data_IF_529360014675
#
_entry.id   IF_529360014675
#
_cell.length_a   1.000
_cell.length_b   1.000
_cell.length_c   1.000
_cell.angle_alpha   90.00
_cell.angle_beta   90.00
_cell.angle_gamma   90.00
#
_symmetry.space_group_name_H-M   'P 1'
#
loop_
_entity.id
_entity.type
_entity.pdbx_description
1 polymer ?
#
# COMPACT_ATOMS: atom_id res chain seq x y z
N UNK A 1 -2.19 -8.42 26.37
CA UNK A 1 -1.13 -8.80 25.42
C UNK A 1 0.05 -8.08 26.01
N UNK A 2 1.32 -8.78 26.59
CA UNK A 2 2.29 -7.89 26.83
C UNK A 2 3.21 -7.41 25.99
N UNK A 3 3.01 -5.86 26.49
CA UNK A 3 3.79 -4.82 25.98
C UNK A 3 5.30 -5.31 25.57
N UNK A 4 5.57 -6.18 24.55
CA UNK A 4 7.16 -6.67 23.88
C UNK A 4 7.93 -5.85 24.25
N UNK A 5 8.77 -5.94 24.96
CA UNK A 5 10.40 -4.92 24.97
C UNK A 5 10.80 -4.67 23.83
N UNK A 6 10.77 -3.17 23.88
CA UNK A 6 11.50 -2.71 22.83
C UNK A 6 12.49 -2.80 22.21
N UNK A 7 13.16 -3.81 21.57
CA UNK A 7 14.55 -4.12 21.29
C UNK A 7 14.98 -2.62 20.52
N UNK A 8 16.21 -2.71 20.44
CA UNK A 8 17.25 -1.47 19.96
C UNK A 8 17.65 -2.03 18.81
N UNK A 9 17.80 -1.72 17.31
CA UNK A 9 18.47 -2.32 16.39
C UNK A 9 19.29 -0.99 15.42
N UNK A 10 20.25 -1.39 14.75
CA UNK A 10 20.76 -0.74 14.11
C UNK A 10 20.17 -0.39 12.46
N UNK A 11 19.15 0.25 11.95
CA UNK A 11 18.24 -0.02 10.98
C UNK A 11 18.81 -0.32 9.45
N UNK A 12 20.21 0.30 8.76
CA UNK A 12 20.97 -0.36 8.32
C UNK A 12 21.51 -1.83 7.78
N UNK A 13 21.72 -2.18 9.08
CA UNK A 13 21.95 -3.54 9.56
C UNK A 13 20.53 -4.90 9.22
N UNK A 14 19.26 -4.18 9.56
CA UNK A 14 18.40 -4.94 9.38
C UNK A 14 17.54 -4.67 7.94
N UNK A 15 18.00 -3.48 7.06
CA UNK A 15 17.43 -3.31 5.99
C UNK A 15 18.90 -2.42 5.35
N UNK A 16 19.33 -3.57 4.88
CA UNK A 16 21.03 -2.72 3.87
C UNK A 16 20.43 -2.11 2.95
N UNK A 17 19.37 -1.92 2.11
CA UNK A 17 19.63 -1.14 0.15
C UNK A 17 18.95 -0.13 1.02
N UNK A 18 18.59 0.47 2.26
CA UNK A 18 18.78 1.48 2.87
C UNK A 18 19.88 2.65 2.30
N UNK A 19 20.72 2.26 2.53
CA UNK A 19 22.39 2.38 2.49
C UNK A 19 23.16 2.30 0.96
N UNK A 20 21.89 1.58 -0.28
CA UNK A 20 22.18 1.29 -1.47
C UNK A 20 22.93 2.39 -2.25
N UNK A 21 22.69 3.61 -1.71
CA UNK A 21 23.47 5.37 -2.46
C UNK A 21 24.64 5.41 -1.53
N UNK A 22 25.12 4.97 -0.53
CA UNK A 22 26.49 4.72 0.25
C UNK A 22 27.34 4.16 0.07
N UNK A 23 28.88 4.82 -0.05
CA UNK A 23 29.54 4.00 -0.12
C UNK A 23 30.84 4.36 1.39
N UNK A 24 31.72 3.35 1.21
CA UNK A 24 33.17 3.69 2.15
C UNK A 24 32.60 3.79 3.39
N UNK A 25 32.94 4.67 4.17
CA UNK A 25 33.25 5.36 5.90
C UNK A 25 31.45 6.05 6.10
N UNK A 26 31.05 6.73 4.81
CA UNK A 26 29.91 6.98 4.90
C UNK A 26 28.57 6.41 5.51
N UNK A 27 28.53 4.91 4.77
CA UNK A 27 27.91 4.27 4.93
C UNK A 27 28.27 3.59 6.86
N UNK A 28 29.45 3.08 7.19
CA UNK A 28 29.85 2.29 8.23
C UNK A 28 29.69 3.62 9.11
N UNK A 29 29.59 5.10 8.76
CA UNK A 29 28.72 6.03 9.81
C UNK A 29 27.59 5.56 9.96
N UNK A 30 26.74 6.01 8.97
CA UNK A 30 25.42 5.91 9.17
C UNK A 30 24.69 4.52 9.50
N UNK A 31 25.60 3.18 9.64
CA UNK A 31 24.98 1.83 10.13
C UNK A 31 25.07 2.24 11.82
N UNK A 32 26.19 3.13 12.51
CA UNK A 32 26.27 3.31 13.53
C UNK A 32 25.45 3.96 14.31
N UNK A 33 25.05 5.00 13.39
CA UNK A 33 24.10 6.25 13.96
C UNK A 33 22.61 6.04 14.06
N UNK A 34 22.31 5.11 12.70
CA UNK A 34 21.31 4.93 12.78
C UNK A 34 20.02 3.86 13.40
N UNK A 35 19.86 3.91 14.74
CA UNK A 35 19.20 3.43 16.07
C UNK A 35 17.94 3.98 16.08
N UNK A 36 17.72 2.14 15.86
CA UNK A 36 15.42 2.22 16.20
C UNK A 36 15.16 1.89 16.93
N UNK A 37 13.94 1.91 17.68
CA UNK A 37 13.58 0.99 18.14
C UNK A 37 12.37 0.02 17.12
N UNK A 38 12.04 -1.44 17.67
CA UNK A 38 11.36 -2.36 16.94
C UNK A 38 10.09 -2.72 17.73
N UNK A 39 9.33 -2.46 17.22
CA UNK A 39 7.99 -2.81 17.40
C UNK A 39 7.60 -4.37 16.92
N UNK A 40 7.24 -5.28 17.65
CA UNK A 40 6.97 -6.55 17.08
C UNK A 40 5.06 -6.71 17.52
N UNK A 41 4.10 -7.45 16.21
CA UNK A 41 3.19 -7.36 16.44
C UNK A 41 2.95 -9.24 16.11
N UNK A 42 2.25 -9.63 16.82
CA UNK A 42 1.90 -10.76 16.56
C UNK A 42 0.70 -11.48 15.40
N UNK A 43 0.20 -12.23 14.97
CA UNK A 43 -1.07 -12.38 13.76
C UNK A 43 -2.21 -11.95 14.12
N UNK A 44 -3.06 -11.60 13.94
CA UNK A 44 -4.48 -10.98 13.85
C UNK A 44 -4.85 -9.21 13.64
N UNK A 45 -5.98 -8.97 14.18
CA UNK A 45 -6.50 -7.42 14.07
C UNK A 45 -5.57 -6.73 14.80
N UNK A 46 -4.78 -5.11 13.96
CA UNK A 46 -3.89 -4.57 14.44
C UNK A 46 -4.93 -3.33 14.99
N UNK A 47 -4.82 -3.22 16.33
CA UNK A 47 -5.92 -1.71 16.60
C UNK A 47 -5.22 -0.56 17.02
N UNK A 48 -4.44 -0.14 16.08
CA UNK A 48 -3.20 1.02 15.78
C UNK A 48 -3.44 2.52 16.85
N UNK A 49 -4.58 2.67 17.13
CA UNK A 49 -4.51 3.15 18.22
C UNK A 49 -3.38 3.03 19.76
N UNK A 50 -3.70 1.83 19.59
CA UNK A 50 -2.36 1.03 21.09
C UNK A 50 -1.44 1.51 20.54
N UNK A 51 -0.82 2.34 19.63
CA UNK A 51 0.69 2.46 19.26
C UNK A 51 0.61 4.02 19.77
N UNK A 52 1.50 2.94 21.22
CA UNK A 52 2.35 4.50 21.81
C UNK A 52 3.35 5.74 21.11
N UNK A 53 3.09 6.94 21.19
CA UNK A 53 4.08 7.64 20.46
C UNK A 53 4.01 7.65 19.60
N UNK A 54 3.03 7.45 18.48
CA UNK A 54 2.96 7.67 16.90
C UNK A 54 2.15 8.77 16.69
N UNK A 55 2.74 9.56 16.04
CA UNK A 55 2.10 11.03 15.66
C UNK A 55 2.63 11.56 14.52
N UNK A 56 2.24 12.78 14.35
CA UNK A 56 2.05 13.61 13.09
C UNK A 56 3.76 14.00 12.45
N UNK A 57 4.36 13.56 13.73
CA UNK A 57 6.34 14.49 13.63
C UNK A 57 6.69 13.05 13.36
N UNK A 58 6.40 11.72 13.35
CA UNK A 58 6.80 10.50 12.86
C UNK A 58 7.00 10.63 11.56
N UNK A 59 8.39 9.93 10.80
CA UNK A 59 8.58 9.22 9.47
C UNK A 59 7.70 8.20 8.97
N UNK A 60 7.38 7.16 10.06
CA UNK A 60 6.69 6.25 9.88
C UNK A 60 6.91 4.91 10.17
N UNK A 61 6.31 3.85 9.91
CA UNK A 61 6.48 2.88 10.51
C UNK A 61 7.45 1.69 8.99
N UNK A 62 8.16 1.49 9.59
CA UNK A 62 9.14 0.34 8.23
C UNK A 62 8.72 -1.50 8.70
N UNK A 63 8.51 -1.71 8.37
CA UNK A 63 8.22 -3.00 8.08
C UNK A 63 9.68 -3.84 7.59
N UNK A 64 10.31 -4.37 8.34
CA UNK A 64 11.37 -5.54 8.56
C UNK A 64 10.96 -6.54 8.15
N UNK A 65 10.01 -7.13 8.86
CA UNK A 65 9.85 -8.71 8.81
C UNK A 65 8.10 -8.63 8.65
N UNK A 66 7.60 -9.82 7.98
CA UNK A 66 6.40 -10.09 8.17
C UNK A 66 5.67 -9.76 7.00
N UNK A 67 3.96 -10.11 7.16
CA UNK A 67 3.05 -9.38 5.79
C UNK A 67 1.98 -9.06 6.81
N UNK A 68 1.46 -7.88 6.13
CA UNK A 68 0.42 -6.92 7.14
C UNK A 68 -0.26 -6.55 5.88
N UNK A 69 -2.03 -7.12 6.06
CA UNK A 69 -3.20 -6.55 5.14
C UNK A 69 -3.11 -4.96 5.80
N UNK A 70 -3.63 -3.89 4.57
CA UNK A 70 -4.24 -3.04 5.12
C UNK A 70 -6.00 -2.92 4.56
N UNK A 71 -7.03 -2.98 5.35
CA UNK A 71 -8.03 -3.19 4.30
C UNK A 71 -8.89 -1.71 3.81
N UNK A 72 -9.22 -1.44 3.15
CA UNK A 72 -10.22 0.13 2.87
C UNK A 72 -10.94 -0.44 2.33
N UNK A 73 -11.98 0.31 3.18
CA UNK A 73 -13.99 0.39 3.36
C UNK A 73 -14.12 1.47 2.98
N UNK A 74 -15.24 1.44 1.43
CA UNK A 74 -15.81 2.56 1.17
C UNK A 74 -17.36 1.68 1.23
N UNK A 75 -18.03 2.77 1.32
CA UNK A 75 -19.35 2.08 1.87
C UNK A 75 -19.41 -0.07 2.07
N UNK A 76 -19.95 -0.94 1.47
CA UNK A 76 -20.05 -2.24 1.70
C UNK A 76 -18.60 -3.02 0.92
N UNK A 77 -17.83 -2.05 0.20
CA UNK A 77 -16.94 -2.54 -0.47
C UNK A 77 -15.21 -2.82 0.16
N UNK A 78 -15.01 -3.79 0.61
CA UNK A 78 -13.46 -3.74 1.20
C UNK A 78 -12.53 -4.43 -0.27
N UNK A 79 -11.53 -3.44 -0.51
CA UNK A 79 -10.13 -3.40 -0.79
C UNK A 79 -8.66 -3.44 0.04
N UNK A 80 -8.27 -4.21 -0.65
CA UNK A 80 -7.12 -4.97 0.14
C UNK A 80 -5.68 -4.84 -0.05
N UNK A 81 -4.60 -3.90 0.64
CA UNK A 81 -3.19 -3.75 -0.05
C UNK A 81 -2.49 -5.12 1.04
N UNK A 82 -1.64 -5.70 0.50
CA UNK A 82 -0.12 -6.32 1.17
C UNK A 82 1.03 -5.78 0.86
N UNK A 83 1.32 -5.67 2.88
CA UNK A 83 2.11 -4.89 2.94
C UNK A 83 3.61 -6.24 3.17
N UNK A 84 4.75 -5.66 3.13
CA UNK A 84 5.91 -6.80 3.41
C UNK A 84 7.09 -5.89 3.86
N UNK A 85 7.91 -6.57 4.35
CA UNK A 85 9.70 -5.72 4.35
C UNK A 85 10.10 -4.96 3.38
N UNK A 86 10.68 -3.62 4.03
CA UNK A 86 11.04 -2.22 3.14
C UNK A 86 9.74 -1.47 3.43
N UNK A 87 8.54 -1.70 3.05
CA UNK A 87 7.23 -1.01 2.88
C UNK A 87 7.12 0.54 4.06
N UNK A 88 6.97 1.42 3.91
CA UNK A 88 6.87 2.24 4.62
C UNK A 88 5.49 2.92 5.53
N UNK A 89 4.97 2.28 6.57
CA UNK A 89 3.46 2.75 6.57
C UNK A 89 3.87 3.66 7.88
N UNK A 90 1.82 4.93 7.70
CA UNK A 90 1.47 5.65 8.45
C UNK A 90 0.13 5.38 9.02
N UNK A 91 0.28 3.93 9.68
CA UNK A 91 -1.27 3.37 9.69
C UNK A 91 -2.27 4.17 10.84
N UNK A 92 -1.61 5.73 11.44
CA UNK A 92 -2.56 6.50 12.87
C UNK A 92 -2.75 7.58 11.23
N UNK A 93 -2.51 7.65 10.21
CA UNK A 93 -3.50 8.46 8.65
C UNK A 93 -4.31 8.20 8.64
N UNK A 94 -5.30 8.21 8.94
CA UNK A 94 -6.90 8.13 8.82
C UNK A 94 -7.17 9.37 7.38
N UNK A 95 -8.27 8.61 6.11
CA UNK A 95 -9.09 9.91 5.77
C UNK A 95 -9.40 10.93 6.50
N UNK A 96 -8.58 12.09 6.42
CA UNK A 96 -9.48 13.72 7.09
C UNK A 96 -11.19 13.21 7.23
N UNK A 97 -11.58 13.54 8.63
CA UNK A 97 -13.27 14.01 8.92
C UNK A 97 -13.73 15.03 7.76
N UNK A 98 -13.29 15.64 6.72
CA UNK A 98 -13.41 16.50 5.87
C UNK A 98 -13.40 15.67 4.69
N UNK A 99 -13.32 14.44 4.80
CA UNK A 99 -13.26 13.99 3.54
C UNK A 99 -14.88 13.78 3.12
N UNK A 100 -15.70 14.08 2.13
CA UNK A 100 -16.94 13.97 2.18
C UNK A 100 -17.21 12.27 1.03
N UNK A 101 -16.01 11.67 0.80
CA UNK A 101 -16.64 10.29 1.17
C UNK A 101 -15.94 9.15 2.15
N UNK A 102 -17.12 8.88 3.00
CA UNK A 102 -16.51 7.83 4.21
C UNK A 102 -15.23 6.74 4.01
N UNK A 103 -14.75 6.88 4.10
CA UNK A 103 -13.41 6.10 4.06
C UNK A 103 -12.75 4.95 5.58
N UNK A 104 -12.91 4.31 5.71
CA UNK A 104 -12.27 2.98 6.78
C UNK A 104 -11.12 2.38 6.60
N UNK A 105 -10.29 2.28 7.53
CA UNK A 105 -9.35 1.75 7.42
C UNK A 105 -8.88 0.57 8.69
N UNK A 106 -8.82 -0.71 8.42
CA UNK A 106 -8.35 -1.63 9.26
C UNK A 106 -6.88 -2.43 8.79
N UNK A 107 -6.38 -2.79 9.82
CA UNK A 107 -5.08 -3.48 9.82
C UNK A 107 -5.30 -4.70 10.34
N UNK A 108 -4.12 -5.78 9.54
CA UNK A 108 -4.46 -7.11 9.86
C UNK A 108 -3.31 -7.83 10.16
N UNK A 109 -2.23 -8.41 10.63
CA UNK A 109 -1.08 -9.09 10.89
C UNK A 109 -1.70 -10.35 10.13
N UNK A 110 -0.87 -10.57 9.17
CA UNK A 110 -1.09 -11.94 8.69
C UNK A 110 0.23 -13.14 9.17
N UNK A 111 1.27 -12.79 9.55
CA UNK A 111 2.20 -13.05 9.89
C UNK A 111 2.94 -12.19 11.01
N UNK A 112 3.60 -12.69 12.07
CA UNK A 112 4.63 -12.21 13.15
C UNK A 112 5.15 -11.14 12.05
N UNK A 113 4.90 -10.23 12.44
CA UNK A 113 5.93 -9.07 12.06
C UNK A 113 6.43 -7.74 12.85
N UNK A 114 7.98 -7.25 12.40
CA UNK A 114 8.58 -6.52 12.57
C UNK A 114 8.56 -5.12 12.34
N UNK A 115 8.51 -4.48 12.85
CA UNK A 115 8.20 -2.48 12.07
C UNK A 115 9.55 -1.92 13.04
N UNK A 116 10.88 -1.15 12.14
CA UNK A 116 11.35 -0.10 12.86
C UNK A 116 10.48 0.75 13.28
N UNK A 117 10.75 1.81 14.23
CA UNK A 117 9.84 2.79 14.85
C UNK A 117 10.48 4.21 13.84
N UNK A 118 10.31 4.76 12.86
CA UNK A 118 10.82 6.02 12.16
C UNK A 118 10.10 7.16 13.41
N UNK A 119 10.58 7.23 14.30
CA UNK A 119 10.30 8.69 15.00
C UNK A 119 10.59 10.33 14.94
N UNK A 120 10.52 10.98 15.84
CA UNK A 120 11.00 12.62 15.42
C UNK A 120 12.16 12.53 15.69
N UNK A 121 12.94 11.44 16.49
CA UNK A 121 14.44 10.99 16.39
C UNK A 121 15.18 11.19 15.21
N UNK A 122 14.69 9.86 14.84
CA UNK A 122 15.55 9.29 13.22
C UNK A 122 14.59 10.51 12.35
N UNK A 123 13.65 11.47 12.66
CA UNK A 123 13.55 12.23 10.90
C UNK A 123 14.64 13.16 11.45
N UNK A 124 14.70 13.75 12.47
CA UNK A 124 16.23 15.09 12.98
C UNK A 124 17.33 14.11 12.34
N UNK A 125 17.57 12.98 12.40
CA UNK A 125 19.70 12.38 11.99
C UNK A 125 18.99 12.36 10.65
N UNK A 126 17.88 12.10 9.99
CA UNK A 126 17.72 12.04 8.19
C UNK A 126 18.26 13.04 7.59
N UNK A 127 18.37 14.51 8.47
CA UNK A 127 18.68 15.49 7.75
C UNK A 127 20.12 15.46 7.56
N UNK A 128 21.15 14.62 7.95
CA UNK A 128 22.22 14.21 8.28
C UNK A 128 22.55 12.92 6.52
N UNK A 129 21.39 11.86 6.65
CA UNK A 129 21.44 11.15 5.69
C UNK A 129 20.15 10.92 4.46
N UNK A 130 20.77 12.16 3.36
CA UNK A 130 19.61 12.49 2.23
C UNK A 130 19.90 11.39 1.16
N UNK A 131 20.69 9.87 1.52
CA UNK A 131 20.69 8.83 0.86
C UNK A 131 19.66 7.81 1.36
N UNK A 132 19.38 7.76 2.61
CA UNK A 132 18.27 7.34 3.56
C UNK A 132 16.89 7.58 2.98
N UNK A 133 16.49 8.97 3.03
CA UNK A 133 15.59 10.12 2.18
C UNK A 133 15.34 9.49 0.97
N UNK A 134 16.33 9.34 0.04
CA UNK A 134 15.77 8.79 -0.92
C UNK A 134 15.36 7.33 -1.11
N UNK A 135 16.03 6.42 -0.64
CA UNK A 135 15.71 5.42 -0.76
C UNK A 135 14.18 5.28 -0.09
N UNK A 136 13.99 6.23 0.83
CA UNK A 136 12.87 5.70 1.36
C UNK A 136 11.64 6.46 0.66
N UNK A 137 11.68 7.66 -0.29
CA UNK A 137 10.89 8.37 -1.37
C UNK A 137 11.02 6.59 -2.63
N UNK A 138 11.60 6.34 -2.62
CA UNK A 138 12.20 4.82 -4.02
C UNK A 138 10.94 3.92 -3.70
N UNK A 139 11.22 3.62 -2.06
CA UNK A 139 10.27 2.71 -1.41
C UNK A 139 8.83 2.79 -1.71
N UNK A 140 8.64 4.34 -1.59
CA UNK A 140 7.10 5.15 -1.52
C UNK A 140 6.46 4.67 -3.06
N UNK A 141 7.42 5.23 -4.11
CA UNK A 141 7.38 5.32 -5.47
C UNK A 141 7.19 3.93 -5.91
N UNK A 142 7.47 2.46 -5.43
CA UNK A 142 7.73 1.19 -6.04
C UNK A 142 6.10 0.78 -5.16
N UNK A 143 6.06 1.40 -4.60
CA UNK A 143 4.64 0.98 -3.41
C UNK A 143 3.30 1.62 -4.24
N UNK A 144 3.55 2.52 -4.43
CA UNK A 144 2.62 3.42 -5.42
C UNK A 144 2.15 2.48 -6.57
N UNK A 145 3.33 2.47 -7.33
CA UNK A 145 3.18 1.64 -8.49
C UNK A 145 2.67 0.09 -8.32
N UNK A 146 2.91 -0.44 -7.28
CA UNK A 146 2.76 -2.00 -6.84
C UNK A 146 0.99 -1.17 -6.41
N UNK A 147 0.53 -0.66 -5.70
CA UNK A 147 -1.02 -0.55 -5.74
C UNK A 147 -1.76 -0.40 -7.41
N UNK A 148 -0.83 0.56 -8.20
CA UNK A 148 -1.55 1.01 -9.22
C UNK A 148 -1.70 -0.68 -10.32
N UNK A 149 -0.48 -1.18 -10.18
CA UNK A 149 -0.59 -2.79 -10.62
C UNK A 149 -2.17 -3.74 -10.07
N UNK A 150 -2.56 -3.16 -8.96
CA UNK A 150 -3.10 -4.07 -8.40
C UNK A 150 -4.62 -3.54 -8.94
N UNK A 151 -4.26 -2.43 -8.76
CA UNK A 151 -5.78 -1.55 -9.44
C UNK A 151 -6.20 -2.25 -11.03
N UNK A 152 -4.98 -1.83 -11.66
CA UNK A 152 -5.19 -2.59 -13.14
C UNK A 152 -5.94 -4.17 -13.45
N UNK A 153 -5.04 -5.46 -12.33
CA UNK A 153 -5.25 -6.18 -12.45
C UNK A 153 -6.85 -6.46 -11.77
N UNK A 154 -7.76 -5.68 -10.90
CA UNK A 154 -8.82 -5.74 -10.68
C UNK A 154 -9.58 -5.70 -11.11
N UNK A 155 -9.29 -5.22 -13.10
CA UNK A 155 -10.08 -4.50 -13.97
C UNK A 155 -10.10 -5.49 -14.60
N UNK A 156 -9.48 -6.42 -14.81
CA UNK A 156 -9.43 -6.93 -15.95
C UNK A 156 -11.01 -8.34 -15.71
N UNK A 157 -11.69 -9.09 -17.10
CA UNK A 157 -13.04 -9.29 -17.06
C UNK A 157 -13.30 -10.75 -16.10
N UNK A 158 -12.06 -11.43 -16.18
CA UNK A 158 -12.43 -12.48 -15.60
C UNK A 158 -11.44 -12.58 -14.26
N UNK A 159 -12.04 -13.62 -13.06
CA UNK A 159 -12.11 -13.41 -11.70
C UNK A 159 -10.57 -14.51 -12.03
N UNK A 160 -10.87 -15.81 -12.77
CA UNK A 160 -9.68 -16.44 -12.68
C UNK A 160 -8.30 -15.99 -13.47
N UNK A 161 -8.66 -15.09 -14.65
CA UNK A 161 -7.40 -14.02 -14.81
C UNK A 161 -6.67 -13.22 -13.76
N UNK A 162 -7.43 -12.48 -12.99
CA UNK A 162 -7.63 -11.61 -12.24
C UNK A 162 -6.36 -12.40 -10.88
N UNK A 163 -7.30 -13.37 -10.48
CA UNK A 163 -5.93 -14.55 -9.52
C UNK A 163 -4.97 -14.87 -10.26
N UNK A 164 -4.98 -14.99 -10.87
CA UNK A 164 -3.27 -15.75 -12.09
C UNK A 164 -2.59 -14.04 -11.68
N UNK A 165 -3.08 -13.38 -12.45
CA UNK A 165 -2.26 -12.30 -13.15
C UNK A 165 -2.05 -11.70 -11.21
N UNK A 166 -2.62 -11.91 -10.67
CA UNK A 166 -2.13 -11.29 -9.10
C UNK A 166 -1.28 -12.19 -7.92
N UNK A 167 -1.27 -13.40 -8.44
CA UNK A 167 -0.73 -14.46 -7.79
C UNK A 167 0.95 -14.36 -8.18
N UNK A 168 0.51 -14.36 -9.87
CA UNK A 168 2.11 -14.05 -10.18
C UNK A 168 3.06 -12.90 -9.89
N UNK A 169 2.02 -11.27 -9.81
CA UNK A 169 2.71 -9.81 -9.61
C UNK A 169 3.13 -10.27 -7.66
N UNK A 170 2.28 -11.05 -6.91
CA UNK A 170 2.73 -11.40 -5.40
C UNK A 170 4.02 -12.14 -5.62
N UNK A 171 4.34 -12.92 -6.69
CA UNK A 171 5.62 -13.72 -6.86
C UNK A 171 6.69 -12.64 -7.17
N UNK A 172 6.75 -11.34 -7.77
CA UNK A 172 7.89 -10.91 -8.08
C UNK A 172 8.54 -10.54 -6.58
N UNK A 173 7.84 -10.12 -5.70
CA UNK A 173 8.17 -9.62 -4.43
C UNK A 173 8.68 -11.20 -3.76
N UNK A 174 7.49 -11.74 -3.23
CA UNK A 174 7.78 -13.11 -2.26
C UNK A 174 7.94 -14.43 -2.67
N UNK A 175 8.10 -14.25 -4.62
CA UNK A 175 8.15 -15.83 -4.90
C UNK A 175 9.58 -16.52 -4.83
N UNK A 176 9.60 -17.78 -4.68
CA UNK A 176 10.80 -18.27 -4.82
C UNK A 176 10.76 -19.38 -5.88
N UNK A 177 11.83 -19.43 -6.69
CA UNK A 177 11.92 -20.34 -8.22
C UNK A 177 12.20 -22.19 -7.06
N UNK A 178 11.49 -23.23 -7.58
CA UNK A 178 11.37 -24.41 -7.14
C UNK A 178 11.50 -24.84 -8.19
N UNK A 179 11.90 -26.55 -8.50
CA UNK A 179 11.51 -27.25 -9.39
C UNK A 179 10.48 -27.73 -10.02
N UNK A 180 9.52 -27.60 -8.77
CA UNK A 180 7.52 -27.64 -9.50
C UNK A 180 7.34 -26.41 -9.74
N UNK A 181 8.06 -25.36 -9.56
CA UNK A 181 7.38 -23.89 -10.25
C UNK A 181 7.86 -22.82 -9.63
N UNK A 182 6.89 -21.54 -9.33
CA UNK A 182 7.33 -20.80 -8.35
C UNK A 182 6.31 -20.73 -7.38
N UNK A 183 7.16 -20.74 -5.92
CA UNK A 183 6.32 -20.60 -4.89
C UNK A 183 5.85 -19.39 -4.21
N UNK A 184 4.67 -19.34 -3.83
CA UNK A 184 4.82 -17.90 -3.46
C UNK A 184 4.18 -18.02 -1.85
N UNK A 185 5.13 -17.95 -0.56
CA UNK A 185 4.96 -18.37 0.75
C UNK A 185 4.22 -17.50 0.96
N UNK A 186 2.85 -17.11 1.01
CA UNK A 186 2.16 -16.16 1.48
C UNK A 186 0.18 -17.37 1.56
N UNK A 187 0.25 -17.59 2.89
CA UNK A 187 -1.00 -18.40 3.38
C UNK A 187 -2.29 -17.07 3.60
N UNK A 188 -2.37 -16.73 2.17
CA UNK A 188 -4.08 -16.14 2.00
C UNK A 188 -4.86 -16.61 1.75
N UNK A 189 -5.95 -16.17 2.59
CA UNK A 189 -7.32 -16.87 2.51
C UNK A 189 -8.24 -16.14 1.35
N UNK A 190 -9.29 -17.37 0.98
CA UNK A 190 -9.97 -16.84 -0.54
C UNK A 190 -10.52 -15.41 -0.11
N UNK A 191 -10.70 -14.68 1.23
CA UNK A 191 -11.38 -13.79 1.75
C UNK A 191 -10.61 -12.55 1.15
N UNK A 192 -8.68 -12.58 1.54
CA UNK A 192 -8.05 -11.62 1.12
C UNK A 192 -7.71 -11.78 -0.26
N UNK A 193 -7.88 -12.51 -0.87
CA UNK A 193 -7.69 -12.85 -2.28
C UNK A 193 -8.96 -12.26 -3.33
N UNK A 194 -10.23 -12.53 -2.82
CA UNK A 194 -11.10 -11.52 -2.97
C UNK A 194 -10.94 -10.16 -3.07
N UNK A 195 -10.54 -9.32 -1.51
CA UNK A 195 -10.29 -8.36 -1.42
C UNK A 195 -9.44 -7.57 -2.13
N UNK A 196 -8.64 -8.38 -2.94
CA UNK A 196 -7.22 -7.85 -3.75
C UNK A 196 -7.51 -7.73 -5.45
N UNK A 197 -8.61 -8.86 -5.71
CA UNK A 197 -8.93 -8.45 -6.82
C UNK A 197 -10.48 -7.95 -6.89
N UNK A 198 -11.50 -7.58 -6.53
CA UNK A 198 -12.44 -7.05 -6.26
C UNK A 198 -13.85 -7.94 -6.91
N UNK A 199 -13.55 -8.98 -5.99
CA UNK A 199 -14.61 -10.26 -6.28
C UNK A 199 -14.69 -10.81 -4.85
N UNK A 200 -16.10 -11.70 -4.48
CA UNK A 200 -16.83 -12.26 -3.59
C UNK A 200 -16.01 -13.82 -3.76
N UNK A 201 -15.92 -14.23 -2.15
CA UNK A 201 -15.43 -15.16 -1.96
C UNK A 201 -15.81 -16.35 -2.59
N UNK A 202 -17.30 -16.62 -2.90
CA UNK A 202 -17.38 -17.84 -3.61
C UNK A 202 -16.74 -17.65 -4.94
N UNK A 203 -17.06 -16.49 -5.77
CA UNK A 203 -16.03 -16.80 -7.02
C UNK A 203 -14.84 -17.32 -7.09
N UNK A 204 -14.37 -16.55 -5.75
CA UNK A 204 -12.63 -17.30 -5.87
C UNK A 204 -12.91 -18.61 -5.61
N UNK A 205 -13.14 -19.11 -4.60
CA UNK A 205 -12.90 -20.29 -4.58
C UNK A 205 -13.42 -21.03 -6.07
N UNK A 206 -14.29 -20.68 -7.11
CA UNK A 206 -14.75 -21.36 -8.14
C UNK A 206 -13.28 -21.11 -8.57
N UNK A 207 -12.81 -19.81 -8.93
CA UNK A 207 -11.64 -19.78 -10.17
C UNK A 207 -10.45 -20.30 -9.39
N UNK A 208 -10.00 -20.37 -8.53
CA UNK A 208 -8.75 -21.07 -7.85
C UNK A 208 -9.23 -22.72 -8.08
N UNK A 209 -10.32 -23.12 -8.01
CA UNK A 209 -10.75 -25.11 -8.13
C UNK A 209 -10.51 -24.72 -10.00
N UNK A 210 -11.27 -23.95 -11.19
CA UNK A 210 -10.51 -24.11 -12.40
C UNK A 210 -8.93 -23.86 -12.58
N UNK A 211 -8.42 -22.93 -12.22
CA UNK A 211 -7.07 -22.67 -11.91
C UNK A 211 -6.30 -24.26 -11.58
N UNK A 212 -6.79 -25.06 -10.68
CA UNK A 212 -6.13 -26.04 -9.91
C UNK A 212 -5.98 -27.31 -11.51
N UNK A 213 -7.39 -27.38 -11.15
CA UNK A 213 -7.96 -28.28 -12.43
C UNK A 213 -7.35 -28.25 -13.91
N UNK A 214 -6.36 -26.86 -14.30
CA UNK A 214 -5.61 -26.41 -15.08
C UNK A 214 -4.51 -26.80 -15.28
N UNK A 215 -4.15 -26.99 -14.01
CA UNK A 215 -2.52 -27.49 -13.02
C UNK A 215 -1.80 -26.18 -12.91
N UNK A 216 -2.49 -24.59 -13.19
CA UNK A 216 -1.63 -23.77 -13.34
C UNK A 216 -1.23 -22.83 -11.66
N UNK A 217 -2.08 -23.57 -11.06
CA UNK A 217 -1.82 -23.44 -9.49
C UNK A 217 -2.07 -24.70 -8.58
N UNK A 218 -1.28 -24.84 -7.23
CA UNK A 218 -1.34 -25.64 -6.85
C UNK A 218 -1.56 -24.78 -5.31
N UNK A 219 -2.10 -25.09 -4.09
CA UNK A 219 -2.57 -24.75 -2.94
C UNK A 219 -1.46 -25.47 -1.70
N UNK A 220 -0.80 -25.54 -1.19
CA UNK A 220 0.01 -26.53 -0.44
C UNK A 220 -0.41 -26.50 0.89
N UNK A 221 0.12 -27.54 1.83
CA UNK A 221 -0.59 -28.03 3.10
C UNK A 221 -0.06 -26.80 4.01
N UNK A 222 0.86 -25.66 3.66
CA UNK A 222 1.40 -24.54 4.15
C UNK A 222 0.41 -23.53 3.86
N UNK A 223 -0.13 -23.39 3.36
CA UNK A 223 -0.80 -22.37 2.71
C UNK A 223 -0.74 -21.78 1.44
N UNK A 224 0.88 -21.89 1.50
CA UNK A 224 0.91 -21.51 0.16
C UNK A 224 1.00 -22.10 -1.05
N UNK A 225 1.44 -20.86 -2.19
CA UNK A 225 0.72 -21.04 -3.75
C UNK A 225 2.18 -21.88 -4.44
N UNK A 226 1.53 -22.47 -5.46
CA UNK A 226 2.69 -23.18 -6.28
C UNK A 226 1.80 -22.79 -7.86
N UNK A 227 2.53 -21.92 -8.78
CA UNK A 227 2.26 -21.40 -9.89
C UNK A 227 3.37 -22.12 -10.44
N UNK A 228 2.49 -22.58 -11.76
CA UNK A 228 3.51 -23.70 -12.65
C UNK A 228 3.27 -22.63 -14.10
N UNK A 229 3.90 -23.32 -15.25
CA UNK A 229 3.82 -22.49 -16.02
C UNK A 229 4.39 -20.77 -16.37
N UNK A 230 4.67 -20.16 -16.79
CA UNK A 230 4.60 -18.74 -17.06
C UNK A 230 3.34 -17.30 -16.59
N UNK A 231 4.22 -16.65 -16.34
CA UNK A 231 3.40 -15.34 -15.92
C UNK A 231 2.08 -14.76 -17.12
N UNK A 232 1.17 -14.34 -17.05
CA UNK A 232 0.38 -13.79 -17.98
C UNK A 232 0.80 -13.04 -19.51
N UNK A 233 0.64 -13.44 -20.36
CA UNK A 233 1.84 -12.68 -21.23
C UNK A 233 0.39 -11.18 -21.67
N UNK A 234 1.07 -10.54 -21.94
CA UNK A 234 -0.02 -9.73 -22.74
C UNK A 234 -1.24 -9.66 -23.43
N UNK A 235 -0.60 -10.54 -24.44
CA UNK A 235 -1.92 -10.94 -25.26
C UNK A 235 -2.63 -11.77 -24.68
N UNK A 236 -2.80 -12.83 -23.73
CA UNK A 236 -3.25 -13.27 -22.50
C UNK A 236 -4.80 -12.33 -21.95
N UNK A 237 -3.84 -11.65 -21.71
CA UNK A 237 -4.91 -10.88 -20.70
C UNK A 237 -5.21 -9.32 -21.12
N UNK A 238 -5.55 -9.92 -22.76
CA UNK A 238 -6.39 -8.88 -23.57
C UNK A 238 -6.10 -8.05 -23.75
N UNK A 239 -4.42 -7.52 -24.35
CA UNK A 239 -4.45 -6.31 -24.49
C UNK A 239 -4.55 -6.09 -26.19
N UNK A 240 -5.44 -5.91 -26.22
CA UNK A 240 -6.10 -4.83 -27.31
C UNK A 240 -5.39 -3.13 -27.75
N UNK A 241 -4.53 -3.47 -28.88
CA UNK A 241 -4.12 -2.18 -29.49
C UNK A 241 -4.41 -0.90 -28.74
N UNK A 242 -4.11 -0.29 -27.17
CA UNK A 242 -5.00 0.79 -26.93
C UNK A 242 -3.96 1.64 -26.37
N UNK A 243 -2.46 1.67 -26.86
CA UNK A 243 -1.60 2.26 -27.00
C UNK A 243 -0.91 3.14 -28.55
N UNK A 244 -2.05 2.96 -29.22
CA UNK A 244 -1.61 3.76 -30.36
C UNK A 244 -2.78 4.70 -30.47
N UNK A 245 -3.19 5.45 -29.25
CA UNK A 245 -3.76 6.53 -29.20
C UNK A 245 -3.06 7.50 -28.90
N UNK A 246 -2.79 8.75 -30.07
CA UNK A 246 -2.01 9.40 -29.40
C UNK A 246 -1.79 10.59 -28.16
N UNK A 247 -0.64 11.04 -27.89
CA UNK A 247 -0.91 11.53 -26.73
C UNK A 247 -1.23 12.90 -26.21
N UNK A 248 -1.86 13.63 -27.27
CA UNK A 248 -2.98 14.47 -27.09
C UNK A 248 -4.52 14.64 -26.36
N UNK A 249 -4.96 12.88 -26.39
CA UNK A 249 -6.24 12.91 -26.50
C UNK A 249 -6.40 13.15 -24.55
N UNK A 250 -5.33 12.75 -23.98
CA UNK A 250 -5.82 12.92 -22.48
C UNK A 250 -5.50 14.21 -21.63
N UNK A 251 -5.56 14.99 -22.26
CA UNK A 251 -5.93 16.52 -21.82
C UNK A 251 -6.79 16.86 -22.84
N UNK A 252 -8.00 17.03 -21.85
CA UNK A 252 -9.35 18.14 -22.28
C UNK A 252 -8.80 18.99 -21.08
N UNK A 253 -8.42 20.32 -21.20
CA UNK A 253 -8.28 21.32 -20.02
C UNK A 253 -9.29 21.77 -19.19
N UNK A 254 -9.09 20.91 -17.86
CA UNK A 254 -10.01 21.44 -17.16
C UNK A 254 -10.30 22.96 -17.09
N UNK A 255 -12.17 23.05 -18.11
CA UNK A 255 -12.36 24.30 -17.60
C UNK A 255 -12.43 25.42 -16.66
N UNK A 256 -11.27 26.43 -16.64
CA UNK A 256 -11.25 27.33 -15.32
C UNK A 256 -12.71 27.51 -14.83
N UNK A 257 -12.94 26.86 -13.67
CA UNK A 257 -13.93 28.05 -12.93
C UNK A 257 -13.61 29.06 -13.11
N UNK A 258 -14.26 29.80 -13.60
CA UNK A 258 -14.19 31.64 -13.67
C UNK A 258 -14.98 32.25 -12.43
N UNK A 259 -14.34 32.26 -11.70
CA UNK A 259 -15.00 33.09 -10.30
C UNK A 259 -15.62 34.17 -11.37
N UNK A 260 -16.72 34.29 -11.61
CA UNK A 260 -17.53 35.69 -11.26
C UNK A 260 -17.87 35.82 -10.14
N UNK A 261 -17.10 36.97 -9.46
CA UNK A 261 -18.03 37.52 -8.49
C UNK A 261 -19.03 38.72 -9.12
N UNK A 262 -19.93 37.89 -9.12
CA UNK A 262 -21.46 39.19 -8.86
C UNK A 262 -21.04 40.34 -7.69
N UNK A 263 -20.41 41.16 -8.09
CA UNK A 263 -20.72 41.98 -7.09
C UNK A 263 -21.67 43.25 -7.71
N UNK A 264 -23.03 42.55 -7.51
CA UNK A 264 -24.41 43.75 -7.31
C UNK A 264 -24.59 43.75 -5.97
N UNK A 265 -23.97 44.76 -5.52
CA UNK A 265 -24.71 45.14 -4.12
C UNK A 265 -25.51 46.57 -4.26
N UNK A 266 -26.84 46.45 -4.95
CA UNK A 266 -27.54 47.14 -4.90
C UNK A 266 -27.64 47.78 -3.55
N UNK A 267 -27.27 49.29 -3.24
CA UNK A 267 -27.49 50.06 -2.15
C UNK A 267 -29.18 50.51 -2.35
N UNK A 268 -29.96 50.06 -1.58
CA UNK A 268 -31.51 50.76 -1.81
C UNK A 268 -31.28 51.82 -0.96
N UNK A 269 -31.09 53.38 -1.39
CA UNK A 269 -31.23 54.91 -0.40
C UNK A 269 -32.89 54.48 -0.70
N UNK A 270 -33.54 53.98 0.46
CA UNK A 270 -34.89 54.77 1.50
C UNK A 270 -34.54 54.32 2.45
N UNK A 271 -33.99 55.24 2.95
CA UNK A 271 -34.68 55.60 4.68
C UNK A 271 -34.38 56.87 4.98
N UNK A 272 -34.85 58.39 4.48
CA UNK A 272 -35.07 59.47 4.81
C UNK A 272 -36.29 59.94 4.45
N UNK A 273 -37.51 60.09 5.36
CA UNK A 273 -38.53 60.78 5.99
C UNK A 273 -39.79 59.95 5.80
N UNK A 274 -39.57 60.36 7.60
CA UNK A 274 -40.95 60.54 8.28
C UNK A 274 -40.77 60.31 9.81
N UNK A 275 -40.45 62.09 10.05
CA UNK A 275 -39.88 62.43 11.34
C UNK A 275 -40.92 63.63 11.38
N UNK A 276 -41.97 63.71 11.99
CA UNK A 276 -43.29 64.69 12.09
C UNK A 276 -44.52 64.90 12.30
N UNK A 277 -44.83 64.71 13.74
CA UNK A 277 -45.28 64.60 14.83
C UNK A 277 -45.53 64.04 16.09
#
# INVERSE_FOLDING_TARGET
MKASTSDVVRLLEEDPDLAGLMSGSRRAEAERELVVRVHRLGVGVWDVSRLEGAGADHVGLLLLDGVVAREVIVADHVSAELLGPGDLLRPWQTPSNSSLLPVDVLWSVLSPSAFAVLDRRFAAELARWPEVTAALFDRLSERSLRLATTQAISQLTRVDRRLKALLWHLAERWGRVSGDGVIVPLALTHRILGQLVGARRPTVSTALGELAERGELTRRVDGSWVLRGSPPDASALGRRRALAGRPGDLMRPMRRFSSERDDDVLVDDDFARAGGS
#
